data_IF_015739410190
#
_entry.id   IF_015739410190
#
_cell.length_a   1.000
_cell.length_b   1.000
_cell.length_c   1.000
_cell.angle_alpha   90.00
_cell.angle_beta   90.00
_cell.angle_gamma   90.00
#
_symmetry.space_group_name_H-M   'P 1'
#
loop_
_entity.id
_entity.type
_entity.pdbx_description
1 polymer ?
#
# COMPACT_ATOMS: atom_id res chain seq x y z
N UNK A 1 23.16 45.98 -29.75
CA UNK A 1 22.87 44.56 -30.05
C UNK A 1 24.30 44.12 -29.02
N UNK A 2 23.61 42.98 -28.49
CA UNK A 2 24.68 41.91 -27.52
C UNK A 2 25.25 42.39 -25.95
N UNK A 3 24.31 41.71 -25.01
CA UNK A 3 24.60 41.57 -23.80
C UNK A 3 23.89 40.25 -23.26
N UNK A 4 23.87 39.21 -23.88
CA UNK A 4 23.68 38.10 -23.22
C UNK A 4 24.48 37.31 -22.92
N UNK A 5 24.92 36.91 -21.66
CA UNK A 5 25.17 35.83 -20.98
C UNK A 5 26.24 36.51 -19.39
N UNK A 6 25.03 36.29 -18.47
CA UNK A 6 25.56 35.85 -17.29
C UNK A 6 24.50 35.86 -16.13
N UNK A 7 23.40 34.78 -16.82
CA UNK A 7 22.85 34.20 -16.00
C UNK A 7 22.67 32.71 -16.01
N UNK A 8 23.74 31.83 -15.27
CA UNK A 8 23.48 30.89 -15.51
C UNK A 8 24.61 29.62 -14.73
N UNK A 9 25.17 30.40 -13.35
CA UNK A 9 26.22 29.65 -13.07
C UNK A 9 26.49 30.04 -11.12
N UNK A 10 25.26 29.67 -11.02
CA UNK A 10 25.17 30.30 -9.51
C UNK A 10 23.61 28.97 -8.81
N UNK A 11 23.72 27.64 -9.74
CA UNK A 11 23.34 26.84 -9.15
C UNK A 11 23.80 25.49 -9.34
N UNK A 12 24.74 25.20 -8.69
CA UNK A 12 25.88 23.55 -8.69
C UNK A 12 26.37 24.01 -7.67
N UNK A 13 25.99 23.83 -6.53
CA UNK A 13 26.29 23.48 -5.00
C UNK A 13 25.21 23.67 -3.98
N UNK A 14 24.18 22.73 -4.27
CA UNK A 14 23.58 22.24 -3.21
C UNK A 14 23.40 21.26 -3.63
N UNK A 15 24.53 20.41 -3.83
CA UNK A 15 24.89 18.62 -3.46
C UNK A 15 24.65 18.80 -2.57
N UNK A 16 23.86 18.76 -1.70
CA UNK A 16 23.87 18.45 -0.24
C UNK A 16 23.91 16.70 0.12
N UNK A 17 25.13 16.65 1.25
CA UNK A 17 25.69 15.59 0.82
C UNK A 17 24.56 15.04 2.35
N UNK A 18 23.28 14.61 1.94
CA UNK A 18 22.35 13.58 2.85
C UNK A 18 22.93 12.67 2.92
N UNK A 19 24.01 12.14 3.94
CA UNK A 19 23.71 11.00 4.72
C UNK A 19 22.69 10.54 4.55
N UNK A 20 22.37 10.02 3.16
CA UNK A 20 21.26 9.13 3.93
C UNK A 20 21.41 7.58 4.26
N UNK A 21 21.42 7.62 6.05
CA UNK A 21 21.48 6.25 5.80
C UNK A 21 20.69 4.96 5.18
N UNK A 22 21.13 3.78 5.00
CA UNK A 22 20.08 3.29 4.49
C UNK A 22 19.00 2.66 5.63
N UNK A 23 17.91 3.00 5.44
CA UNK A 23 17.31 2.86 6.56
C UNK A 23 16.95 1.43 7.44
N UNK A 24 17.08 0.54 6.34
CA UNK A 24 16.71 -0.82 6.77
C UNK A 24 17.75 -2.11 6.25
N UNK A 25 18.35 -2.72 7.50
CA UNK A 25 18.88 -3.82 7.20
C UNK A 25 18.71 -4.96 7.49
N UNK A 26 18.26 -6.05 6.72
CA UNK A 26 17.78 -7.39 6.58
C UNK A 26 18.87 -8.42 7.03
N UNK A 27 19.20 -9.03 7.65
CA UNK A 27 19.99 -10.37 7.78
C UNK A 27 19.39 -11.64 7.05
N UNK A 28 20.71 -11.95 5.80
CA UNK A 28 20.19 -13.19 5.56
C UNK A 28 20.22 -14.68 6.57
N UNK A 29 19.20 -15.39 6.50
CA UNK A 29 19.15 -16.54 6.78
C UNK A 29 20.36 -17.66 6.59
N UNK A 30 20.79 -18.25 7.02
CA UNK A 30 21.94 -19.47 6.86
C UNK A 30 21.21 -20.18 6.00
N UNK A 31 20.83 -20.47 4.53
CA UNK A 31 20.51 -21.07 3.82
C UNK A 31 21.06 -22.22 2.69
N UNK A 32 21.03 -23.48 2.68
CA UNK A 32 21.71 -24.07 1.36
C UNK A 32 22.81 -25.02 1.62
N UNK A 33 23.13 -25.96 0.91
CA UNK A 33 23.95 -27.04 0.92
C UNK A 33 25.58 -26.82 0.29
N UNK A 34 25.94 -25.53 -0.26
CA UNK A 34 26.87 -25.53 -1.38
C UNK A 34 27.99 -24.74 -0.77
N UNK A 35 28.87 -24.72 -1.41
CA UNK A 35 29.77 -23.47 -0.79
C UNK A 35 29.64 -22.08 -1.04
N UNK A 36 30.08 -21.05 0.17
CA UNK A 36 29.81 -19.50 0.37
C UNK A 36 30.24 -18.77 -0.36
N UNK A 37 29.73 -18.01 -1.01
CA UNK A 37 29.63 -17.38 -2.12
C UNK A 37 30.38 -15.82 -1.78
N UNK A 38 30.92 -14.93 -2.92
CA UNK A 38 31.20 -13.84 -2.14
C UNK A 38 30.45 -12.42 -2.59
N UNK A 39 30.08 -11.69 -2.21
CA UNK A 39 29.02 -10.73 -2.71
C UNK A 39 29.50 -9.98 -3.71
N UNK A 40 30.98 -9.87 -3.69
CA UNK A 40 31.45 -9.38 -4.76
C UNK A 40 30.91 -9.81 -6.08
N UNK A 41 30.70 -10.75 -6.16
CA UNK A 41 30.72 -11.45 -7.52
C UNK A 41 29.00 -11.93 -7.79
N UNK A 42 28.23 -11.43 -7.00
CA UNK A 42 27.11 -11.09 -6.76
C UNK A 42 26.35 -9.91 -8.18
N UNK A 43 25.37 -10.21 -9.03
CA UNK A 43 24.51 -9.34 -10.09
C UNK A 43 23.30 -9.92 -9.93
N UNK A 44 22.66 -9.03 -10.35
CA UNK A 44 21.27 -8.76 -10.27
C UNK A 44 21.17 -9.04 -11.89
N UNK A 45 19.43 -9.95 -11.16
CA UNK A 45 18.73 -10.20 -12.91
C UNK A 45 17.59 -9.57 -12.88
N UNK A 46 16.30 -10.08 -13.68
CA UNK A 46 15.11 -9.35 -13.72
C UNK A 46 14.42 -9.28 -12.24
N UNK A 47 14.11 -8.70 -11.64
CA UNK A 47 12.51 -8.47 -11.00
C UNK A 47 11.33 -9.28 -11.45
N UNK A 48 10.64 -10.28 -10.24
CA UNK A 48 9.55 -11.00 -10.47
C UNK A 48 8.34 -9.77 -9.55
N UNK A 49 7.68 -9.65 -10.19
CA UNK A 49 6.09 -9.38 -9.36
C UNK A 49 5.14 -10.04 -9.68
N UNK A 50 4.89 -10.22 -7.81
CA UNK A 50 3.96 -11.43 -7.55
C UNK A 50 2.79 -10.40 -6.62
N UNK A 51 1.87 -10.86 -6.49
CA UNK A 51 0.70 -9.83 -6.74
C UNK A 51 -0.07 -9.55 -5.08
N UNK A 52 -0.48 -9.25 -4.07
CA UNK A 52 -0.72 -9.56 -2.54
C UNK A 52 -1.50 -10.80 -2.49
N UNK A 53 -2.41 -12.01 -3.23
CA UNK A 53 -2.05 -12.75 -3.80
C UNK A 53 -1.09 -13.95 -3.15
N UNK A 54 -0.23 -13.50 -3.59
CA UNK A 54 0.93 -14.02 -3.72
C UNK A 54 1.25 -15.01 -5.29
N UNK A 55 0.67 -14.23 -6.23
CA UNK A 55 0.38 -15.45 -7.90
C UNK A 55 1.60 -14.24 -8.68
N UNK A 56 2.27 -14.66 -9.08
CA UNK A 56 2.78 -14.19 -10.13
C UNK A 56 1.96 -13.45 -11.19
N UNK A 57 2.75 -12.14 -11.59
CA UNK A 57 1.99 -11.20 -12.44
C UNK A 57 2.44 -10.84 -13.72
N UNK A 58 4.07 -10.47 -13.07
CA UNK A 58 4.94 -10.14 -14.26
C UNK A 58 6.49 -9.97 -14.08
N UNK A 59 7.01 -10.11 -15.09
CA UNK A 59 8.76 -10.27 -14.91
C UNK A 59 9.20 -8.85 -15.41
N UNK A 60 10.04 -8.13 -14.23
CA UNK A 60 10.42 -6.59 -14.66
C UNK A 60 11.81 -6.74 -14.95
N UNK A 61 12.13 -6.21 -16.34
CA UNK A 61 13.42 -6.44 -16.63
C UNK A 61 14.93 -5.20 -16.09
N UNK A 62 15.87 -5.50 -15.91
CA UNK A 62 17.18 -4.56 -15.49
C UNK A 62 17.35 -3.87 -16.42
N UNK A 63 17.24 -2.20 -15.98
CA UNK A 63 17.60 -1.25 -17.16
C UNK A 63 19.15 -1.18 -17.13
N UNK A 64 19.93 -1.00 -18.31
CA UNK A 64 21.23 -0.29 -18.79
C UNK A 64 21.10 1.05 -18.00
N UNK A 65 22.60 0.98 -17.80
CA UNK A 65 22.82 2.50 -17.04
C UNK A 65 23.03 3.24 -17.86
N UNK A 66 22.07 4.18 -18.03
CA UNK A 66 22.14 5.71 -18.91
C UNK A 66 20.84 5.48 -20.04
N UNK A 67 20.35 4.34 -19.97
CA UNK A 67 19.73 4.00 -21.23
C UNK A 67 18.11 3.35 -20.30
N UNK A 68 17.27 4.19 -20.29
CA UNK A 68 16.51 3.41 -19.29
C UNK A 68 15.37 2.98 -20.39
N UNK A 69 15.56 1.20 -20.86
CA UNK A 69 14.59 0.96 -20.67
C UNK A 69 13.48 0.54 -19.71
N UNK A 70 12.96 1.73 -19.41
CA UNK A 70 11.39 1.66 -18.44
C UNK A 70 10.47 0.69 -19.19
N UNK A 71 10.35 -0.48 -18.26
CA UNK A 71 9.20 -1.10 -18.78
C UNK A 71 8.38 -0.36 -17.59
N UNK A 72 6.93 0.16 -17.81
CA UNK A 72 6.27 0.46 -16.71
C UNK A 72 5.23 -0.51 -16.48
N UNK A 73 5.99 -1.52 -15.42
CA UNK A 73 5.12 -2.01 -14.09
C UNK A 73 4.25 -1.48 -13.15
N UNK A 74 2.96 -1.27 -13.18
CA UNK A 74 2.52 -0.79 -11.97
C UNK A 74 2.53 -1.29 -10.46
N UNK A 75 2.88 -0.80 -9.61
CA UNK A 75 2.97 -1.31 -8.12
C UNK A 75 1.64 -1.41 -7.73
N UNK A 76 1.20 -2.22 -7.13
CA UNK A 76 0.43 -2.15 -5.99
C UNK A 76 -0.18 -2.00 -4.43
N UNK A 77 -0.61 -1.58 -3.72
CA UNK A 77 -0.46 -1.95 -2.07
C UNK A 77 -0.22 -3.52 -2.11
N UNK A 78 0.77 -3.78 -0.62
CA UNK A 78 0.94 -5.41 -0.38
C UNK A 78 1.35 -6.16 -1.50
N UNK A 79 2.14 -5.94 -2.85
CA UNK A 79 2.90 -6.52 -3.96
C UNK A 79 4.29 -6.73 -3.14
N UNK A 80 4.67 -8.43 -3.53
CA UNK A 80 5.83 -8.42 -3.34
C UNK A 80 6.98 -8.50 -4.98
N UNK A 81 8.36 -8.08 -4.31
CA UNK A 81 9.08 -7.84 -6.12
C UNK A 81 9.87 -9.13 -5.35
N UNK A 82 10.51 -10.42 -6.45
CA UNK A 82 11.43 -10.88 -5.81
C UNK A 82 12.38 -10.52 -7.06
N UNK A 83 13.77 -10.31 -6.60
CA UNK A 83 14.91 -9.79 -7.66
C UNK A 83 15.90 -11.12 -7.33
N UNK A 84 16.28 -11.02 -8.83
CA UNK A 84 17.10 -12.57 -9.22
C UNK A 84 18.24 -12.37 -8.92
N UNK A 85 19.15 -13.09 -8.29
CA UNK A 85 20.21 -13.02 -8.15
C UNK A 85 21.20 -13.96 -8.39
N UNK A 86 22.31 -13.53 -9.52
CA UNK A 86 23.33 -14.24 -10.38
C UNK A 86 24.72 -14.10 -9.49
N UNK A 87 25.34 -15.39 -9.70
CA UNK A 87 26.54 -15.08 -9.16
C UNK A 87 27.45 -15.12 -10.97
N UNK A 88 28.32 -14.24 -10.68
CA UNK A 88 29.49 -14.00 -11.85
C UNK A 88 30.36 -15.23 -11.92
N UNK A 89 30.66 -15.90 -12.63
CA UNK A 89 31.65 -16.83 -12.61
C UNK A 89 32.77 -16.57 -13.78
N UNK A 90 33.78 -16.92 -12.70
CA UNK A 90 35.84 -16.43 -13.21
C UNK A 90 35.95 -17.44 -13.62
N UNK A 91 36.06 -17.67 -15.27
CA UNK A 91 36.67 -18.72 -15.81
C UNK A 91 37.82 -19.21 -15.97
N UNK A 92 38.89 -18.30 -14.38
CA UNK A 92 39.81 -18.61 -14.49
C UNK A 92 40.06 -19.17 -13.26
N UNK A 93 39.88 -20.05 -12.93
CA UNK A 93 40.16 -20.95 -11.07
C UNK A 93 41.33 -20.65 -10.01
N UNK A 94 42.08 -19.97 -10.93
CA UNK A 94 43.62 -19.05 -10.18
C UNK A 94 43.48 -17.90 -9.36
N UNK A 95 42.49 -16.89 -9.55
CA UNK A 95 42.43 -15.71 -9.46
C UNK A 95 41.03 -14.96 -9.09
N UNK A 96 40.30 -15.67 -8.32
CA UNK A 96 38.93 -15.81 -7.45
C UNK A 96 38.80 -14.30 -6.65
N UNK A 97 39.76 -14.09 -6.43
CA UNK A 97 40.04 -12.43 -5.45
C UNK A 97 40.37 -11.42 -5.71
N UNK A 98 40.92 -11.52 -7.28
CA UNK A 98 40.97 -10.34 -8.36
C UNK A 98 40.29 -9.97 -9.47
N UNK A 99 38.94 -11.14 -9.76
CA UNK A 99 38.08 -10.36 -10.46
C UNK A 99 36.99 -9.77 -9.71
N UNK A 100 37.20 -9.06 -8.52
CA UNK A 100 36.63 -7.70 -7.67
C UNK A 100 37.39 -6.54 -7.94
N UNK A 101 38.36 -6.35 -8.54
CA UNK A 101 39.23 -5.31 -8.71
C UNK A 101 39.40 -5.04 -10.40
N UNK A 102 39.36 -5.84 -11.43
CA UNK A 102 39.56 -5.61 -12.64
C UNK A 102 38.28 -6.28 -13.56
N UNK A 103 37.60 -5.65 -14.09
CA UNK A 103 36.24 -6.27 -14.92
C UNK A 103 36.99 -6.80 -16.35
N UNK A 104 38.30 -6.73 -16.89
CA UNK A 104 38.89 -7.20 -17.87
C UNK A 104 38.94 -8.44 -17.99
N UNK A 105 38.94 -9.30 -16.79
CA UNK A 105 39.16 -10.48 -16.94
C UNK A 105 37.97 -11.30 -16.82
N UNK A 106 36.79 -11.18 -16.75
CA UNK A 106 35.54 -11.63 -16.36
C UNK A 106 34.51 -11.89 -17.28
N UNK A 107 34.25 -13.05 -17.71
CA UNK A 107 33.30 -13.42 -18.96
C UNK A 107 31.85 -13.09 -17.93
N UNK A 108 30.71 -12.11 -18.08
CA UNK A 108 30.06 -12.73 -17.42
C UNK A 108 29.08 -13.97 -18.15
N UNK A 109 28.59 -15.33 -17.03
CA UNK A 109 28.34 -16.14 -17.46
C UNK A 109 27.34 -16.12 -15.64
N UNK A 110 26.49 -15.23 -16.08
CA UNK A 110 25.23 -15.02 -14.66
C UNK A 110 25.10 -16.57 -14.86
N UNK A 111 25.34 -17.57 -13.22
CA UNK A 111 24.72 -18.58 -13.02
C UNK A 111 23.69 -18.41 -12.03
N UNK A 112 22.33 -19.01 -12.15
CA UNK A 112 21.44 -19.04 -11.32
C UNK A 112 22.30 -19.45 -9.59
N UNK A 113 21.72 -19.03 -8.47
CA UNK A 113 21.99 -19.28 -7.22
C UNK A 113 21.19 -20.53 -6.68
N UNK A 114 21.04 -21.73 -7.57
CA UNK A 114 20.51 -22.71 -6.90
C UNK A 114 21.03 -23.90 -5.97
N UNK A 115 20.58 -24.06 -4.69
CA UNK A 115 21.12 -24.64 -3.51
C UNK A 115 22.27 -24.31 -3.38
N UNK A 116 22.66 -23.15 -3.76
CA UNK A 116 24.17 -22.24 -2.98
C UNK A 116 23.59 -22.01 -1.66
N UNK A 117 24.89 -22.13 -0.96
CA UNK A 117 24.89 -21.71 0.41
C UNK A 117 24.96 -19.93 0.57
N UNK A 118 23.94 -19.31 1.22
CA UNK A 118 23.71 -18.05 1.36
C UNK A 118 24.16 -17.81 2.77
N UNK A 119 25.66 -17.16 2.90
CA UNK A 119 26.41 -16.23 4.17
C UNK A 119 25.63 -15.41 5.27
N UNK A 120 25.54 -16.35 6.65
CA UNK A 120 24.71 -15.33 7.75
C UNK A 120 25.09 -14.23 7.93
N UNK A 121 26.67 -13.35 7.29
CA UNK A 121 27.01 -12.57 7.55
C UNK A 121 26.98 -11.00 6.23
N UNK A 122 25.69 -11.68 5.41
CA UNK A 122 25.01 -10.76 4.57
C UNK A 122 24.12 -10.36 4.71
N UNK A 123 23.79 -8.74 4.29
CA UNK A 123 22.80 -8.41 4.92
C UNK A 123 22.42 -7.30 3.17
N UNK A 124 21.03 -7.79 3.48
CA UNK A 124 19.95 -6.40 2.42
C UNK A 124 20.26 -5.50 2.58
N UNK A 125 20.54 -4.46 0.93
CA UNK A 125 20.75 -2.96 2.04
C UNK A 125 19.45 -2.26 0.92
N UNK A 126 18.02 -2.05 1.26
CA UNK A 126 17.75 -1.24 0.56
C UNK A 126 17.46 0.34 0.82
N UNK A 127 17.46 1.43 -0.44
CA UNK A 127 17.08 3.02 -0.19
C UNK A 127 15.44 3.03 -0.37
N UNK A 128 14.59 3.56 0.55
CA UNK A 128 13.10 3.73 -0.27
C UNK A 128 11.89 3.35 0.72
N UNK A 129 12.99 2.82 2.16
CA UNK A 129 12.25 1.66 3.17
C UNK A 129 10.65 2.36 3.51
N UNK A 130 10.01 3.62 3.07
CA UNK A 130 9.02 4.14 3.77
C UNK A 130 8.02 3.13 2.33
N UNK A 131 7.96 2.61 1.33
CA UNK A 131 7.55 1.91 0.75
C UNK A 131 7.72 0.25 1.14
N UNK A 132 8.29 -0.02 2.00
CA UNK A 132 9.10 -1.36 2.00
C UNK A 132 8.31 -2.31 3.36
N UNK A 133 7.68 -2.62 3.71
CA UNK A 133 6.67 -3.61 4.94
C UNK A 133 8.49 -4.69 5.67
N UNK A 134 8.63 -5.31 4.57
CA UNK A 134 9.56 -6.24 4.69
C UNK A 134 10.32 -6.49 3.48
N UNK A 135 11.34 -7.34 4.32
CA UNK A 135 12.60 -7.42 2.90
C UNK A 135 13.63 -8.59 3.69
N UNK A 136 13.92 -9.77 2.55
CA UNK A 136 14.89 -11.00 3.18
C UNK A 136 15.01 -11.83 1.87
N UNK A 137 16.25 -12.05 2.13
CA UNK A 137 17.03 -12.92 1.22
C UNK A 137 16.82 -14.48 1.27
N UNK A 138 15.31 -15.06 0.27
CA UNK A 138 14.54 -16.39 0.36
C UNK A 138 14.87 -17.39 -0.39
N UNK A 139 15.04 -18.67 -0.31
CA UNK A 139 15.48 -19.17 -1.36
C UNK A 139 13.48 -19.98 -1.77
N UNK A 140 13.32 -20.11 -2.92
CA UNK A 140 12.09 -20.59 -3.82
C UNK A 140 11.54 -21.91 -3.29
N UNK A 141 10.34 -22.04 -2.95
CA UNK A 141 10.11 -23.68 -2.55
C UNK A 141 10.01 -24.41 -4.02
N UNK A 142 10.02 -25.14 -3.80
CA UNK A 142 9.55 -26.27 -5.05
C UNK A 142 7.91 -26.02 -5.90
N UNK A 143 7.26 -25.54 -5.13
CA UNK A 143 5.84 -25.40 -5.61
C UNK A 143 5.20 -24.23 -5.03
N UNK A 144 6.28 -23.01 -5.29
CA UNK A 144 5.69 -21.72 -5.18
C UNK A 144 4.84 -21.39 -6.45
N UNK A 145 3.75 -20.47 -6.26
CA UNK A 145 2.85 -19.73 -6.88
C UNK A 145 3.10 -18.71 -7.53
N UNK A 146 4.61 -17.57 -7.32
CA UNK A 146 5.12 -17.34 -7.85
C UNK A 146 6.06 -17.00 -9.31
N UNK A 147 5.85 -18.63 -9.63
CA UNK A 147 7.30 -18.36 -10.69
C UNK A 147 8.22 -18.66 -10.55
N UNK A 148 8.51 -18.81 -9.38
CA UNK A 148 9.91 -18.62 -9.08
C UNK A 148 10.86 -20.21 -9.35
N UNK A 149 11.98 -19.78 -9.74
CA UNK A 149 12.86 -21.23 -10.30
C UNK A 149 13.08 -22.11 -8.22
N UNK A 150 12.77 -23.30 -8.86
CA UNK A 150 12.76 -24.00 -7.07
C UNK A 150 14.21 -23.95 -6.71
N UNK A 151 14.84 -23.67 -5.80
CA UNK A 151 16.03 -23.77 -4.65
C UNK A 151 17.11 -22.37 -4.97
N UNK A 152 16.69 -21.57 -6.42
CA UNK A 152 17.32 -20.34 -6.46
C UNK A 152 16.99 -19.35 -4.97
N UNK A 153 18.17 -18.55 -4.99
CA UNK A 153 17.94 -17.41 -4.15
C UNK A 153 17.78 -15.89 -4.83
N UNK A 154 16.52 -15.50 -3.90
CA UNK A 154 15.96 -14.01 -4.29
C UNK A 154 16.28 -13.10 -3.43
N UNK A 155 16.24 -11.53 -3.76
CA UNK A 155 15.51 -10.67 -2.77
C UNK A 155 14.16 -10.71 -2.73
N UNK A 156 14.09 -10.85 -1.49
CA UNK A 156 12.18 -10.72 -1.88
C UNK A 156 12.31 -9.21 -1.27
N UNK A 157 11.45 -8.77 -1.68
CA UNK A 157 10.71 -7.11 -0.91
C UNK A 157 9.30 -7.21 -0.96
N UNK A 158 8.57 -6.92 0.27
CA UNK A 158 7.55 -6.81 0.51
C UNK A 158 6.60 -5.64 0.57
N UNK A 159 5.80 -4.81 -0.48
CA UNK A 159 5.50 -3.42 -0.18
C UNK A 159 4.66 -2.90 0.69
N UNK A 160 4.52 -2.21 1.20
CA UNK A 160 4.06 -1.74 2.31
C UNK A 160 2.08 -2.37 1.86
N UNK A 161 0.86 -2.00 2.61
CA UNK A 161 0.09 -2.54 2.19
C UNK A 161 -1.46 -1.38 2.30
N UNK A 162 -0.20 0.08 2.64
CA UNK A 162 -0.74 1.27 3.14
C UNK A 162 0.37 2.63 2.03
N UNK A 163 0.49 2.04 1.06
CA UNK A 163 1.30 3.17 0.45
C UNK A 163 0.24 3.79 -0.63
N UNK A 164 0.03 4.99 0.12
CA UNK A 164 -1.05 5.90 -1.53
C UNK A 164 0.25 6.30 -2.02
N UNK A 165 -0.45 5.79 -3.62
CA UNK A 165 0.83 6.04 -4.79
C UNK A 165 0.72 7.28 -4.18
N UNK A 166 1.70 8.31 -4.43
CA UNK A 166 1.39 9.80 -3.69
C UNK A 166 0.82 10.66 -4.82
N UNK A 167 -0.60 10.87 -4.93
CA UNK A 167 -1.77 11.75 -5.96
C UNK A 167 -1.29 11.80 -7.06
N UNK A 168 -2.21 12.33 -8.03
CA UNK A 168 -1.74 11.95 -9.66
C UNK A 168 -0.73 12.33 -9.79
N UNK A 169 0.34 13.40 -9.50
CA UNK A 169 1.52 13.88 -9.90
C UNK A 169 2.93 12.54 -9.51
N UNK A 170 2.60 11.87 -8.71
CA UNK A 170 3.26 10.80 -8.39
C UNK A 170 3.12 9.58 -8.97
N UNK A 171 1.49 9.27 -9.89
CA UNK A 171 1.25 8.06 -10.20
C UNK A 171 2.46 8.12 -12.00
N UNK A 172 3.08 7.19 -12.20
CA UNK A 172 4.06 7.25 -13.23
C UNK A 172 5.30 8.03 -12.96
N UNK A 173 5.41 8.34 -11.84
CA UNK A 173 6.87 8.81 -11.29
C UNK A 173 7.74 7.37 -10.94
N UNK A 174 8.68 7.46 -11.40
CA UNK A 174 9.41 6.02 -11.51
C UNK A 174 10.15 6.00 -9.39
N UNK A 175 9.60 4.99 -9.30
CA UNK A 175 10.12 4.45 -7.80
C UNK A 175 11.43 3.57 -8.24
N UNK A 176 12.58 3.58 -7.80
CA UNK A 176 13.62 3.61 -7.77
C UNK A 176 14.52 2.93 -7.00
N UNK A 177 14.26 1.14 -6.84
CA UNK A 177 14.87 0.57 -5.94
C UNK A 177 16.14 0.53 -5.68
N UNK A 178 17.14 1.17 -4.88
CA UNK A 178 18.31 0.78 -5.24
C UNK A 178 19.15 0.14 -3.74
N UNK A 179 19.34 -0.84 -4.46
CA UNK A 179 19.12 -2.05 -3.73
C UNK A 179 20.67 -2.90 -3.46
N UNK A 180 21.54 -3.51 -2.88
CA UNK A 180 23.01 -4.19 -2.98
C UNK A 180 22.79 -4.86 -2.03
N UNK A 181 23.51 -6.12 -1.62
CA UNK A 181 24.29 -7.27 -0.80
C UNK A 181 25.38 -6.83 -0.04
N UNK A 182 25.28 -6.53 1.60
CA UNK A 182 26.42 -6.07 2.36
C UNK A 182 27.28 -7.37 2.98
N UNK A 183 28.28 -7.71 2.32
CA UNK A 183 29.09 -8.37 3.35
C UNK A 183 29.70 -7.69 4.55
N UNK A 184 29.08 -8.27 5.90
CA UNK A 184 29.70 -7.36 7.05
C UNK A 184 30.80 -8.50 7.94
N UNK A 185 31.24 -9.39 6.92
CA UNK A 185 32.70 -9.62 7.38
C UNK A 185 33.78 -9.96 6.81
N UNK A 186 33.78 -9.38 5.45
CA UNK A 186 34.46 -9.06 4.58
C UNK A 186 34.58 -7.86 4.38
N UNK A 187 33.45 -6.97 4.49
CA UNK A 187 33.56 -5.34 4.06
C UNK A 187 33.31 -5.09 2.14
N UNK A 188 32.58 -6.10 1.66
CA UNK A 188 32.73 -5.93 0.15
C UNK A 188 31.24 -6.06 0.07
N UNK A 189 30.72 -4.74 -0.63
CA UNK A 189 29.33 -4.77 -1.30
C UNK A 189 29.18 -5.61 -3.28
N UNK A 190 28.05 -6.02 -3.15
CA UNK A 190 27.60 -6.36 -4.28
C UNK A 190 27.49 -5.30 -5.63
N UNK A 191 27.09 -5.42 -6.95
CA UNK A 191 26.67 -4.47 -7.54
C UNK A 191 25.24 -3.89 -7.16
N UNK A 192 24.75 -2.70 -7.70
CA UNK A 192 23.73 -1.93 -7.28
C UNK A 192 22.55 -3.35 -8.05
N UNK A 193 21.32 -3.50 -7.66
CA UNK A 193 20.20 -3.53 -8.59
C UNK A 193 20.01 -2.09 -8.78
N UNK A 194 19.14 -2.42 -10.44
CA UNK A 194 19.02 -1.23 -11.29
C UNK A 194 17.46 -1.17 -11.95
N UNK A 195 16.61 -1.83 -10.62
CA UNK A 195 15.27 -2.10 -11.50
C UNK A 195 14.52 -0.93 -11.21
N UNK A 196 13.02 -0.27 -11.79
CA UNK A 196 12.65 1.06 -12.07
C UNK A 196 11.19 0.62 -11.88
N UNK A 197 10.36 0.41 -11.23
CA UNK A 197 8.95 0.18 -11.46
C UNK A 197 7.93 1.99 -11.20
N UNK A 198 7.10 1.53 -11.82
CA UNK A 198 5.74 2.66 -11.85
C UNK A 198 4.81 2.59 -10.57
N UNK A 199 4.24 3.64 -9.95
CA UNK A 199 2.92 3.15 -9.06
C UNK A 199 1.86 3.39 -10.21
N UNK A 200 1.12 2.18 -9.65
CA UNK A 200 -0.26 1.79 -10.47
C UNK A 200 -1.05 3.17 -11.05
N UNK A 201 -1.39 3.41 -12.06
CA UNK A 201 -2.09 4.40 -13.06
C UNK A 201 -3.11 4.37 -12.68
N UNK A 202 -3.58 5.06 -11.69
CA UNK A 202 -5.25 4.49 -11.35
C UNK A 202 -6.13 5.66 -12.04
N UNK A 203 -7.23 4.99 -12.80
CA UNK A 203 -7.99 6.32 -13.32
C UNK A 203 -8.51 7.51 -12.54
N UNK A 204 -8.68 8.27 -13.25
CA UNK A 204 -9.46 9.95 -11.94
C UNK A 204 -10.71 9.99 -12.71
N UNK A 205 -11.47 9.58 -11.52
CA UNK A 205 -13.05 10.46 -11.80
C UNK A 205 -13.25 11.96 -10.96
N UNK A 206 -13.70 13.11 -11.55
CA UNK A 206 -13.83 14.20 -11.16
C UNK A 206 -15.16 14.66 -10.47
N UNK A 207 -15.72 14.34 -9.78
CA UNK A 207 -17.09 14.73 -9.17
C UNK A 207 -17.36 16.52 -8.94
N UNK A 208 -18.05 16.28 -9.52
CA UNK A 208 -18.60 18.03 -9.85
C UNK A 208 -19.86 18.12 -9.50
N UNK A 209 -19.90 19.82 -8.89
CA UNK A 209 -21.38 20.37 -8.77
C UNK A 209 -21.93 20.95 -9.93
N UNK A 210 -21.37 20.66 -11.20
CA UNK A 210 -21.65 21.12 -12.69
C UNK A 210 -22.51 20.10 -13.16
N UNK A 211 -23.60 19.91 -13.25
CA UNK A 211 -24.40 19.43 -13.90
C UNK A 211 -24.31 19.43 -15.47
N UNK A 212 -23.68 20.78 -16.24
CA UNK A 212 -23.17 20.23 -18.17
C UNK A 212 -22.42 19.21 -18.10
N UNK A 213 -21.20 18.67 -16.95
CA UNK A 213 -20.73 18.09 -17.31
C UNK A 213 -20.59 16.45 -16.77
N UNK A 214 -21.70 16.42 -16.69
CA UNK A 214 -22.02 15.11 -15.61
C UNK A 214 -22.32 13.76 -16.62
N UNK A 215 -22.62 14.41 -17.88
CA UNK A 215 -22.64 13.17 -19.03
C UNK A 215 -21.73 12.37 -19.52
N UNK A 216 -20.05 12.61 -19.33
CA UNK A 216 -19.54 11.76 -19.24
C UNK A 216 -18.33 11.05 -18.45
N UNK A 217 -17.74 9.86 -18.65
CA UNK A 217 -17.02 8.71 -18.08
C UNK A 217 -16.40 9.33 -17.32
N UNK A 218 -15.62 10.54 -17.46
CA UNK A 218 -14.80 11.10 -16.20
C UNK A 218 -15.25 11.83 -15.26
N UNK A 219 -16.56 12.96 -15.22
CA UNK A 219 -17.37 13.07 -14.67
C UNK A 219 -18.18 12.81 -13.75
N UNK A 220 -19.19 12.84 -12.47
CA UNK A 220 -20.26 12.21 -12.09
C UNK A 220 -20.48 13.59 -11.57
N UNK A 221 -21.90 12.98 -10.95
CA UNK A 221 -22.48 14.60 -9.86
C UNK A 221 -22.15 13.99 -8.34
N UNK A 222 -22.09 15.70 -7.92
CA UNK A 222 -22.42 15.36 -5.82
C UNK A 222 -23.62 15.27 -5.76
N UNK A 223 -24.63 15.45 -6.72
CA UNK A 223 -26.21 15.18 -6.60
C UNK A 223 -26.78 13.63 -6.88
N UNK A 224 -25.48 12.66 -7.09
CA UNK A 224 -25.87 11.59 -7.42
C UNK A 224 -25.05 10.24 -6.70
N UNK A 225 -25.82 9.37 -6.49
CA UNK A 225 -24.92 8.01 -5.72
C UNK A 225 -24.05 7.68 -6.86
N UNK A 226 -22.69 7.55 -6.45
CA UNK A 226 -21.37 7.68 -6.86
C UNK A 226 -20.89 5.89 -6.22
N UNK A 227 -21.41 5.08 -8.11
CA UNK A 227 -20.16 3.54 -7.78
C UNK A 227 -19.24 4.19 -7.33
N UNK A 228 -18.77 3.46 -6.47
CA UNK A 228 -17.40 3.39 -5.93
C UNK A 228 -16.78 2.56 -6.81
N UNK A 229 -15.65 2.51 -7.35
CA UNK A 229 -14.91 1.64 -8.02
C UNK A 229 -13.23 1.44 -7.40
N UNK A 230 -12.70 0.02 -7.90
CA UNK A 230 -11.39 -0.14 -7.49
C UNK A 230 -10.35 0.43 -8.47
N UNK A 231 -9.97 1.35 -8.03
CA UNK A 231 -8.08 1.55 -8.62
C UNK A 231 -8.76 3.18 -9.28
N UNK A 232 -9.68 3.93 -8.34
CA UNK A 232 -10.05 4.74 -8.89
C UNK A 232 -9.83 6.25 -8.23
N UNK A 233 -9.27 6.91 -8.29
CA UNK A 233 -8.90 8.46 -7.54
C UNK A 233 -10.66 9.70 -7.90
N UNK A 234 -10.69 9.62 -6.46
CA UNK A 234 -11.85 10.62 -6.92
C UNK A 234 -11.32 12.11 -6.68
N UNK A 235 -11.64 12.76 -7.52
CA UNK A 235 -10.97 14.56 -7.27
C UNK A 235 -12.46 15.50 -7.53
N UNK A 236 -12.39 16.34 -6.19
CA UNK A 236 -13.66 17.57 -6.57
C UNK A 236 -12.98 18.35 -7.49
N UNK A 237 -13.98 18.43 -7.93
CA UNK A 237 -13.88 19.78 -9.21
C UNK A 237 -15.10 20.95 -9.41
N UNK A 238 -14.86 21.91 -9.05
CA UNK A 238 -15.31 23.38 -8.84
C UNK A 238 -15.18 23.85 -7.40
N UNK A 239 -16.32 23.44 -6.64
CA UNK A 239 -16.34 24.46 -5.08
C UNK A 239 -15.21 24.08 -4.35
N UNK A 240 -15.18 24.00 -3.33
CA UNK A 240 -13.43 24.32 -1.78
C UNK A 240 -13.93 22.83 -1.43
N UNK A 241 -14.93 21.85 -1.41
CA UNK A 241 -15.86 21.10 -0.50
C UNK A 241 -17.19 20.41 -0.87
N UNK A 242 -17.23 19.12 -0.99
CA UNK A 242 -18.71 18.59 -1.16
C UNK A 242 -18.69 17.51 -0.57
N UNK A 243 -20.25 17.67 -0.15
CA UNK A 243 -20.76 15.83 0.90
C UNK A 243 -20.77 14.97 -0.47
N UNK A 244 -20.51 14.20 -0.70
CA UNK A 244 -20.54 12.95 -1.53
C UNK A 244 -20.98 11.76 -1.21
N UNK A 245 -22.02 11.15 -2.04
CA UNK A 245 -22.42 9.82 -1.19
C UNK A 245 -21.85 8.31 -2.32
N UNK A 246 -21.11 7.64 -1.68
CA UNK A 246 -20.84 6.40 -2.50
C UNK A 246 -21.33 5.25 -2.17
N UNK A 247 -21.94 4.32 -3.75
CA UNK A 247 -22.21 2.84 -3.30
C UNK A 247 -21.60 2.39 -3.27
N UNK A 248 -20.85 1.21 -2.37
CA UNK A 248 -19.07 0.64 -1.91
C UNK A 248 -20.41 -0.75 -1.73
N UNK A 249 -21.36 -0.77 -1.83
CA UNK A 249 -21.59 -2.15 -2.21
C UNK A 249 -23.22 -2.33 -2.74
N UNK A 250 -23.54 -3.04 -3.19
CA UNK A 250 -25.41 -3.24 -3.53
C UNK A 250 -26.29 -2.66 -2.32
N UNK A 251 -25.97 -2.61 -1.67
CA UNK A 251 -26.98 -2.52 -0.01
C UNK A 251 -26.35 -1.06 0.73
N UNK A 252 -24.95 -0.73 0.47
CA UNK A 252 -24.42 0.16 1.55
C UNK A 252 -23.98 1.24 0.97
N UNK A 253 -24.27 2.10 1.63
CA UNK A 253 -23.79 3.64 1.13
C UNK A 253 -23.00 4.34 1.95
N UNK A 254 -21.66 5.08 1.58
CA UNK A 254 -21.10 5.99 2.52
C UNK A 254 -21.11 7.21 2.14
N UNK A 255 -21.51 7.94 3.30
CA UNK A 255 -21.45 9.57 3.12
C UNK A 255 -20.13 10.07 3.27
N UNK A 256 -19.37 11.30 2.53
CA UNK A 256 -18.36 11.52 2.96
C UNK A 256 -18.39 13.34 2.48
N UNK A 257 -17.25 13.69 3.00
CA UNK A 257 -16.65 14.80 2.45
C UNK A 257 -15.61 14.70 1.77
N UNK A 258 -15.24 15.65 0.96
CA UNK A 258 -14.59 15.70 -0.15
C UNK A 258 -14.06 17.29 -0.30
N UNK A 259 -12.28 17.22 -0.57
CA UNK A 259 -12.64 19.15 -0.57
C UNK A 259 -11.20 19.30 -1.64
N UNK A 260 -11.30 20.06 -2.38
CA UNK A 260 -10.88 20.94 -3.45
C UNK A 260 -8.89 20.50 -3.46
N UNK A 261 -8.49 19.64 -4.29
CA UNK A 261 -6.77 19.38 -4.50
C UNK A 261 -6.40 18.40 -4.15
N UNK A 262 -7.11 17.94 -2.85
CA UNK A 262 -7.18 16.15 -2.75
C UNK A 262 -7.59 15.30 -3.26
N UNK A 263 -6.85 14.25 -3.52
CA UNK A 263 -6.96 12.79 -3.98
C UNK A 263 -7.71 11.86 -3.45
N UNK A 264 -8.70 10.91 -3.41
CA UNK A 264 -9.54 10.02 -2.89
C UNK A 264 -9.60 8.64 -3.26
N UNK A 265 -9.32 7.72 -2.95
CA UNK A 265 -9.76 6.41 -3.05
C UNK A 265 -10.96 5.93 -1.96
N UNK A 266 -11.49 4.92 -2.59
CA UNK A 266 -12.55 3.91 -1.47
C UNK A 266 -12.44 2.69 -2.27
N UNK A 267 -11.91 1.68 -1.51
CA UNK A 267 -11.86 0.40 -1.86
C UNK A 267 -12.94 -0.81 -2.42
N UNK A 268 -13.52 -0.26 -3.44
CA UNK A 268 -14.61 -0.86 -3.88
C UNK A 268 -15.10 -2.51 -4.04
N UNK A 269 -14.17 -3.38 -3.33
CA UNK A 269 -14.02 -4.40 -3.80
C UNK A 269 -14.91 -5.09 -2.54
N UNK A 270 -15.29 -4.55 -1.90
CA UNK A 270 -15.52 -4.16 -0.25
C UNK A 270 -17.16 -5.08 -0.03
N UNK A 271 -17.60 -6.28 -1.07
CA UNK A 271 -18.82 -6.90 -0.59
C UNK A 271 -19.39 -6.38 0.73
N UNK A 272 -20.61 -7.30 1.27
CA UNK A 272 -20.69 -7.37 2.35
C UNK A 272 -20.37 -8.97 2.58
N UNK A 273 -18.98 -9.29 3.39
CA UNK A 273 -18.80 -10.91 3.56
C UNK A 273 -19.53 -11.21 4.61
N UNK A 274 -19.96 -12.79 4.52
CA UNK A 274 -20.63 -13.46 5.74
C UNK A 274 -19.36 -13.85 6.48
N UNK A 275 -19.49 -13.46 8.12
CA UNK A 275 -18.02 -13.78 8.91
C UNK A 275 -18.84 -15.09 9.40
N UNK A 276 -18.04 -16.38 8.78
CA UNK A 276 -18.31 -17.50 9.52
C UNK A 276 -17.73 -17.80 11.33
N UNK A 277 -16.90 -17.03 11.39
CA UNK A 277 -16.23 -16.89 13.17
C UNK A 277 -17.10 -16.25 13.88
N UNK A 278 -17.82 -15.31 13.64
CA UNK A 278 -18.52 -14.43 14.47
C UNK A 278 -19.96 -14.93 14.38
N UNK A 279 -20.17 -15.40 13.24
CA UNK A 279 -21.82 -16.11 12.87
C UNK A 279 -21.70 -17.00 13.98
N UNK A 280 -20.76 -17.89 14.53
CA UNK A 280 -20.86 -19.01 15.05
C UNK A 280 -20.62 -18.43 16.81
N UNK A 281 -19.73 -17.45 17.01
CA UNK A 281 -20.13 -17.10 18.11
C UNK A 281 -20.84 -16.45 19.11
N UNK A 282 -21.87 -15.51 17.79
CA UNK A 282 -22.72 -14.84 18.62
C UNK A 282 -24.45 -15.51 18.08
N UNK A 283 -24.30 -16.85 17.51
CA UNK A 283 -25.08 -17.47 17.33
C UNK A 283 -26.43 -16.95 16.27
N UNK A 284 -25.83 -15.69 15.17
CA UNK A 284 -26.51 -15.51 14.16
C UNK A 284 -25.97 -15.13 13.21
N UNK A 285 -26.28 -14.74 12.08
CA UNK A 285 -26.07 -14.62 10.32
C UNK A 285 -25.70 -13.20 10.84
N UNK A 286 -23.95 -12.97 10.46
CA UNK A 286 -23.80 -11.57 10.89
C UNK A 286 -22.34 -11.55 9.34
N UNK A 287 -22.67 -10.78 8.80
CA UNK A 287 -22.33 -10.03 7.55
C UNK A 287 -21.08 -8.71 7.48
N UNK A 288 -19.82 -8.56 7.48
CA UNK A 288 -18.92 -7.62 7.84
C UNK A 288 -18.67 -6.91 6.43
N UNK A 289 -19.01 -5.34 6.46
CA UNK A 289 -17.81 -4.87 5.82
C UNK A 289 -16.89 -4.03 6.23
N UNK A 290 -15.53 -4.06 5.72
CA UNK A 290 -14.62 -3.51 5.68
C UNK A 290 -14.21 -2.43 4.79
N UNK A 291 -14.39 -1.14 5.58
CA UNK A 291 -14.05 0.48 4.50
C UNK A 291 -12.67 0.98 4.39
N UNK A 292 -12.07 0.51 3.72
CA UNK A 292 -10.76 1.12 3.27
C UNK A 292 -10.72 2.29 2.29
N UNK A 293 -10.44 3.52 3.26
CA UNK A 293 -10.67 4.68 2.60
C UNK A 293 -9.51 5.72 2.83
N UNK A 294 -9.43 6.65 2.29
CA UNK A 294 -8.95 7.76 2.40
C UNK A 294 -9.52 9.26 2.97
N UNK A 295 -10.96 8.68 2.84
CA UNK A 295 -12.61 9.59 3.10
C UNK A 295 -12.60 10.11 4.60
N UNK A 296 -13.06 12.17 4.72
CA UNK A 296 -13.60 12.08 5.82
C UNK A 296 -15.11 11.64 5.60
N UNK A 297 -15.13 10.29 6.28
CA UNK A 297 -16.32 9.19 6.14
C UNK A 297 -16.90 9.88 7.36
N UNK A 298 -18.50 10.26 7.38
CA UNK A 298 -19.59 10.81 7.95
C UNK A 298 -20.63 9.81 8.41
N UNK A 299 -21.74 9.10 7.43
CA UNK A 299 -22.17 8.51 7.73
C UNK A 299 -22.21 7.05 6.64
N UNK A 300 -22.36 5.82 7.62
CA UNK A 300 -23.04 4.59 6.69
C UNK A 300 -24.18 4.27 6.90
N UNK A 301 -24.83 4.52 5.73
CA UNK A 301 -26.20 3.97 5.52
C UNK A 301 -26.28 2.31 5.23
N UNK A 302 -26.47 1.16 5.65
CA UNK A 302 -26.69 -0.18 4.97
C UNK A 302 -28.02 -0.40 5.22
N UNK A 303 -29.06 -0.77 3.52
CA UNK A 303 -29.84 -0.91 3.72
C UNK A 303 -30.34 -2.56 3.74
N UNK A 304 -31.73 -2.55 4.92
CA UNK A 304 -31.76 -3.50 5.19
C UNK A 304 -33.49 -4.33 5.30
N UNK A 305 -33.51 -5.16 5.12
CA UNK A 305 -35.05 -5.75 5.35
C UNK A 305 -35.49 -5.90 6.99
N UNK A 306 -36.92 -5.64 7.50
CA UNK A 306 -37.26 -5.21 8.15
C UNK A 306 -37.34 -5.63 9.43
N UNK A 307 -36.05 -6.93 9.30
CA UNK A 307 -35.77 -8.07 10.37
C UNK A 307 -34.09 -7.69 10.96
N UNK A 308 -33.54 -7.21 10.31
CA UNK A 308 -32.29 -6.86 10.74
C UNK A 308 -32.49 -5.88 11.99
N UNK A 309 -31.20 -5.80 13.29
CA UNK A 309 -31.81 -4.63 14.54
C UNK A 309 -30.55 -4.15 14.62
N UNK A 310 -29.46 -3.43 13.80
CA UNK A 310 -28.33 -2.61 14.02
C UNK A 310 -27.28 -2.97 13.04
N UNK A 311 -26.29 -1.53 13.04
CA UNK A 311 -25.03 -1.87 12.52
C UNK A 311 -24.35 -1.95 13.72
N UNK A 312 -23.08 -2.57 13.90
CA UNK A 312 -22.46 -2.18 15.34
C UNK A 312 -20.94 -2.26 14.43
N UNK A 313 -19.87 -1.38 14.98
CA UNK A 313 -18.69 -1.99 14.56
C UNK A 313 -17.74 -3.31 15.05
N UNK A 314 -16.87 -3.57 14.54
CA UNK A 314 -15.79 -4.90 14.78
C UNK A 314 -14.52 -4.61 15.24
N UNK A 315 -14.26 -4.58 16.21
CA UNK A 315 -12.96 -4.16 16.73
C UNK A 315 -12.22 -5.23 17.16
N UNK A 316 -11.31 -5.84 16.92
CA UNK A 316 -10.51 -6.92 16.64
C UNK A 316 -11.34 -8.43 16.73
N UNK A 317 -12.60 -8.68 16.12
CA UNK A 317 -13.32 -9.51 16.40
C UNK A 317 -14.32 -9.38 16.93
N UNK A 318 -14.40 -8.52 17.55
CA UNK A 318 -15.55 -8.04 18.88
C UNK A 318 -16.35 -7.13 18.40
N UNK A 319 -17.70 -7.29 18.76
CA UNK A 319 -18.97 -6.36 18.34
C UNK A 319 -19.18 -5.32 19.55
N UNK A 320 -18.94 -3.82 18.64
CA UNK A 320 -19.25 -2.67 19.60
C UNK A 320 -20.47 -2.10 19.10
N UNK A 321 -21.06 -1.90 19.93
CA UNK A 321 -22.32 -0.92 19.83
C UNK A 321 -21.81 0.82 19.18
N UNK A 322 -22.28 0.73 18.14
CA UNK A 322 -22.46 2.26 17.26
C UNK A 322 -23.72 2.70 17.15
N UNK A 323 -23.84 3.94 17.44
CA UNK A 323 -25.33 5.11 17.81
C UNK A 323 -26.15 4.89 16.46
N UNK A 324 -26.93 3.82 16.12
CA UNK A 324 -27.18 3.69 14.76
C UNK A 324 -28.68 3.62 14.72
N UNK A 325 -29.07 4.18 13.76
CA UNK A 325 -31.05 4.70 13.59
C UNK A 325 -31.83 3.74 12.72
N UNK A 326 -32.89 3.46 12.60
CA UNK A 326 -33.78 2.95 11.69
C UNK A 326 -34.36 3.94 10.53
N UNK A 327 -33.73 4.27 9.39
CA UNK A 327 -34.52 5.41 8.64
C UNK A 327 -35.09 4.52 7.84
N UNK A 328 -36.43 5.33 7.45
CA UNK A 328 -37.65 4.38 6.20
C UNK A 328 -37.02 5.33 4.96
N UNK A 329 -36.34 6.26 4.93
CA UNK A 329 -36.15 7.41 3.47
C UNK A 329 -34.60 7.78 4.12
N UNK A 330 -34.00 7.86 3.01
CA UNK A 330 -32.44 8.59 2.96
C UNK A 330 -32.40 9.31 2.15
N UNK A 331 -31.92 10.79 2.41
CA UNK A 331 -31.71 11.61 1.19
C UNK A 331 -30.31 11.90 0.98
N UNK A 332 -29.85 11.70 -0.37
CA UNK A 332 -28.15 11.55 -0.69
C UNK A 332 -27.90 13.06 -0.28
N UNK A 333 -28.62 13.96 -1.13
CA UNK A 333 -28.74 15.19 -1.75
C UNK A 333 -29.73 15.40 -3.08
N UNK A 334 -30.31 16.55 -3.04
CA UNK A 334 -31.18 17.43 -4.22
C UNK A 334 -32.19 16.20 -4.94
N UNK A 335 -32.75 15.12 -3.91
CA UNK A 335 -33.97 14.51 -3.70
C UNK A 335 -33.88 12.95 -4.60
N UNK A 336 -32.27 13.07 -4.82
CA UNK A 336 -32.42 11.39 -4.41
C UNK A 336 -32.54 10.84 -3.33
N UNK A 337 -33.47 9.86 -3.39
CA UNK A 337 -33.94 9.15 -1.94
C UNK A 337 -33.74 7.75 -2.38
N UNK A 338 -32.79 6.95 -1.15
CA UNK A 338 -32.20 5.78 -1.19
C UNK A 338 -33.37 5.04 -0.06
N UNK A 339 -32.86 3.87 -0.21
CA UNK A 339 -33.95 2.79 0.45
C UNK A 339 -34.34 3.10 2.47
N UNK A 340 -34.31 1.94 3.01
CA UNK A 340 -34.43 1.91 4.09
C UNK A 340 -33.51 1.53 5.24
N UNK A 341 -33.63 1.61 5.81
CA UNK A 341 -32.13 0.50 7.07
C UNK A 341 -31.48 1.16 7.54
N UNK A 342 -30.55 0.85 7.86
CA UNK A 342 -29.73 1.31 9.29
C UNK A 342 -28.77 2.47 8.57
N UNK A 343 -28.84 3.30 9.81
CA UNK A 343 -27.84 4.75 9.84
C UNK A 343 -26.96 4.61 10.92
N UNK A 344 -25.72 4.91 10.66
CA UNK A 344 -24.57 5.51 11.83
C UNK A 344 -23.73 6.31 11.50
N UNK A 345 -23.50 6.99 12.48
CA UNK A 345 -21.90 8.00 12.64
C UNK A 345 -20.93 7.31 12.27
N UNK A 346 -19.61 7.43 11.80
CA UNK A 346 -18.78 6.32 11.53
C UNK A 346 -17.63 7.19 11.11
N UNK A 347 -16.33 6.13 11.13
CA UNK A 347 -15.25 6.41 10.96
C UNK A 347 -14.86 5.22 9.49
N UNK A 348 -13.41 5.44 8.99
CA UNK A 348 -13.03 4.52 8.33
C UNK A 348 -12.77 2.93 9.24
N UNK A 349 -12.98 1.85 9.08
CA UNK A 349 -13.05 0.82 9.84
C UNK A 349 -14.18 -0.33 9.64
N UNK A 350 -14.22 -1.98 10.06
CA UNK A 350 -14.72 -2.75 9.74
C UNK A 350 -16.52 -2.31 10.64
N UNK A 351 -17.40 -2.61 10.08
CA UNK A 351 -18.83 -2.45 10.48
C UNK A 351 -19.46 -4.01 9.88
N UNK A 352 -20.69 -4.25 10.74
CA UNK A 352 -21.42 -5.73 10.69
C UNK A 352 -22.89 -5.16 10.94
N UNK A 353 -24.00 -5.56 10.41
CA UNK A 353 -24.99 -5.56 10.12
C UNK A 353 -25.83 -7.21 10.73
N UNK A 354 -26.26 -6.56 11.97
CA UNK A 354 -26.81 -7.95 12.64
C UNK A 354 -27.99 -7.94 12.94
N UNK A 355 -28.63 -9.28 12.60
CA UNK A 355 -29.73 -9.40 12.64
C UNK A 355 -30.48 -10.42 14.19
N UNK A 356 -29.65 -10.63 15.14
CA UNK A 356 -30.27 -10.73 16.10
C UNK A 356 -30.17 -9.70 17.45
N UNK A 357 -30.75 -10.05 18.23
CA UNK A 357 -30.69 -9.55 19.66
C UNK A 357 -29.68 -9.87 20.17
N UNK A 358 -28.43 -9.54 20.16
CA UNK A 358 -27.06 -9.70 20.97
C UNK A 358 -27.03 -9.04 22.31
N UNK A 359 -25.98 -9.63 22.82
CA UNK A 359 -25.38 -8.86 24.37
C UNK A 359 -24.09 -7.83 23.30
N UNK A 360 -23.92 -6.60 23.34
CA UNK A 360 -23.01 -5.93 23.23
C UNK A 360 -22.00 -5.22 24.14
N UNK A 361 -20.77 -5.55 23.33
CA UNK A 361 -19.61 -4.22 24.29
C UNK A 361 -20.03 -2.87 23.57
N UNK A 362 -20.41 -2.33 24.94
CA UNK A 362 -20.60 -0.82 24.83
C UNK A 362 -19.17 -0.28 25.24
N UNK A 363 -19.23 0.72 24.24
CA UNK A 363 -17.90 1.61 25.14
C UNK A 363 -18.19 2.57 26.05
N UNK A 364 -17.38 2.97 27.33
CA UNK A 364 -17.58 3.98 28.19
C UNK A 364 -17.19 5.35 27.47
N UNK A 365 -17.55 6.02 27.27
CA UNK A 365 -16.89 7.28 26.47
C UNK A 365 -16.54 8.17 27.94
N UNK A 366 -15.13 7.95 28.05
CA UNK A 366 -14.45 9.24 28.70
C UNK A 366 -14.54 10.23 28.40
N UNK A 367 -15.58 11.11 29.44
CA UNK A 367 -16.12 12.73 29.32
C UNK A 367 -14.61 13.13 29.25
N UNK A 368 -14.04 13.71 28.42
CA UNK A 368 -12.72 15.12 28.23
C UNK A 368 -13.42 15.90 28.56
N UNK A 369 -13.41 16.59 29.73
CA UNK A 369 -13.39 18.00 30.02
C UNK A 369 -13.06 18.74 29.45
N UNK A 370 -13.21 19.86 28.17
CA UNK A 370 -12.15 20.83 27.68
C UNK A 370 -12.40 21.89 28.68
N UNK A 371 -11.05 21.76 29.57
CA UNK A 371 -10.33 22.92 29.54
C UNK A 371 -10.11 24.30 28.23
N UNK A 372 -11.08 24.66 28.24
CA UNK A 372 -10.90 26.03 26.99
C UNK A 372 -8.95 26.53 27.40
N UNK A 373 -8.43 26.35 26.80
CA UNK A 373 -7.10 27.27 26.23
C UNK A 373 -7.68 27.25 24.92
N UNK A 374 -7.36 28.64 24.30
CA UNK A 374 -6.83 29.54 22.66
C UNK A 374 -5.80 28.95 22.19
N UNK A 375 -5.67 28.36 21.58
CA UNK A 375 -4.52 27.18 20.62
C UNK A 375 -3.99 28.33 19.65
N UNK A 376 -2.59 29.18 19.67
CA UNK A 376 -2.63 30.25 18.05
C UNK A 376 -2.69 29.26 16.74
N UNK A 377 -2.98 30.36 15.78
CA UNK A 377 -2.58 29.52 14.34
C UNK A 377 -1.18 29.43 13.68
N UNK A 378 -1.51 27.95 13.65
CA UNK A 378 -0.28 28.02 12.38
C UNK A 378 -0.55 26.52 11.72
N UNK A 379 -0.87 26.34 10.85
CA UNK A 379 -1.53 25.33 10.05
C UNK A 379 0.46 24.19 9.91
N UNK A 380 -0.45 22.97 9.59
CA UNK A 380 0.05 21.34 9.34
C UNK A 380 -0.51 20.69 10.40
N UNK A 381 -1.42 19.86 9.46
CA UNK A 381 -2.12 18.54 9.80
C UNK A 381 -1.95 18.09 10.72
N UNK A 382 -3.52 18.44 12.43
CA UNK A 382 -3.24 17.45 13.21
C UNK A 382 -4.07 16.10 12.71
N UNK A 383 -3.35 15.05 12.84
CA UNK A 383 -3.49 13.34 13.07
C UNK A 383 -3.73 13.02 14.25
N UNK A 384 -5.00 13.20 15.11
CA UNK A 384 -5.38 12.55 16.24
C UNK A 384 -6.01 11.56 15.81
N UNK A 385 -5.06 10.29 15.54
CA UNK A 385 -5.61 8.68 15.51
C UNK A 385 -5.51 8.43 16.81
N UNK A 386 -6.94 8.49 17.09
CA UNK A 386 -7.41 7.48 18.32
C UNK A 386 -7.03 6.14 18.26
N UNK A 387 -5.90 5.99 18.62
CA UNK A 387 -5.93 4.35 19.18
C UNK A 387 -5.93 4.06 20.63
N UNK A 388 -7.40 3.70 20.73
CA UNK A 388 -8.05 2.76 21.75
C UNK A 388 -7.35 1.67 21.98
N UNK A 389 -6.53 1.68 23.21
CA UNK A 389 -5.78 0.48 23.77
C UNK A 389 -6.76 -0.12 24.41
N UNK A 390 -7.48 -1.38 24.27
CA UNK A 390 -8.25 -1.99 25.48
C UNK A 390 -7.18 -2.85 25.96
N UNK A 391 -6.98 -2.69 27.39
CA UNK A 391 -5.98 -3.48 28.08
C UNK A 391 -7.45 -4.15 28.88
N UNK A 392 -6.91 -5.35 28.25
CA UNK A 392 -7.84 -7.13 29.14
C UNK A 392 -7.29 -6.76 30.72
N UNK A 393 -7.83 -6.37 31.78
CA UNK A 393 -7.69 -6.98 32.61
C UNK A 393 -7.94 -8.53 33.05
N UNK A 394 -8.00 -9.21 33.22
CA UNK A 394 -8.00 -10.92 33.31
C UNK A 394 -8.51 -10.72 34.90
N UNK A 395 -9.68 -11.23 35.35
CA UNK A 395 -10.18 -11.31 36.93
C UNK A 395 -10.89 -12.96 36.50
N UNK A 396 -9.93 -14.06 36.68
CA UNK A 396 -10.99 -15.23 37.82
C UNK A 396 -9.89 -16.46 37.25
#
# INVERSE_FOLDING_TARGET
MKKVLSVLLAAAMVMGMSVSAFAAEYSAPATGTGAAIDASTITWGDAILVNEDGHYDETVSQGTEGEGVVDFYNLTEGDTIYFEIYNKECTNEKEAHDCAKDDTFCTIEATTLVNQKVPSNWMLKIKNSEYIKDAELVRAAANNTAGLEAGAVYAKVVLNSDFKAMDEQEAGELLKFFMYIWDTEYKVASEYANVHFAFAKYDVVYVTNDMALVDNETYVSVYDVIEAREDVYYKLHGKNSATVVFSVDEAVYVTAKMWKGDSYMIKSDVDAVWSKDLSKEYDTDIEVLTIESNLDIREVLWESAKDNKQIVEVIDGALVAVDSEWVTKYEVIDGVVLAKGYIAETEEGSYALISADIELIEVEEEATEEETKENPSTGANDFVGAAVALAVVSVA
#
